data_IF_940616441617
#
_entry.id   IF_940616441617
#
_cell.length_a   1.000
_cell.length_b   1.000
_cell.length_c   1.000
_cell.angle_alpha   90.00
_cell.angle_beta   90.00
_cell.angle_gamma   90.00
#
_symmetry.space_group_name_H-M   'P 1'
#
loop_
_entity.id
_entity.type
_entity.pdbx_description
1 polymer ?
#
# COMPACT_ATOMS: atom_id res chain seq x y z
N UNK A 1 15.39 -6.74 16.24
CA UNK A 1 14.28 -6.92 15.27
C UNK A 1 14.43 -7.51 13.97
N UNK A 2 13.36 -8.03 13.90
CA UNK A 2 13.10 -9.78 13.17
C UNK A 2 12.94 -8.90 11.73
N UNK A 3 13.69 -8.97 10.61
CA UNK A 3 13.94 -8.43 9.54
C UNK A 3 13.26 -9.50 8.51
N UNK A 4 12.13 -8.69 7.87
CA UNK A 4 11.02 -9.65 7.26
C UNK A 4 11.55 -9.57 5.80
N UNK A 5 11.87 -10.59 5.21
CA UNK A 5 11.72 -10.39 3.83
C UNK A 5 10.67 -10.92 2.70
N UNK A 6 10.36 -10.37 1.45
CA UNK A 6 11.51 -9.66 1.26
C UNK A 6 11.91 -7.94 1.79
N UNK A 7 12.48 -7.75 1.92
CA UNK A 7 12.97 -6.52 3.07
C UNK A 7 12.49 -5.43 2.07
N UNK A 8 12.82 -5.36 0.13
CA UNK A 8 12.00 -4.05 -0.12
C UNK A 8 10.41 -3.90 -0.22
N UNK A 9 9.57 -5.03 -0.02
CA UNK A 9 8.37 -5.55 -0.14
C UNK A 9 8.13 -4.68 1.92
N UNK A 10 8.66 -5.05 2.38
CA UNK A 10 8.03 -4.35 3.86
C UNK A 10 8.48 -3.16 3.88
N UNK A 11 9.50 -2.39 3.27
CA UNK A 11 10.37 -0.87 3.64
C UNK A 11 8.66 -0.08 2.40
N UNK A 12 8.90 -0.68 1.59
CA UNK A 12 7.08 -0.47 0.54
C UNK A 12 5.94 -0.35 1.48
N UNK A 13 6.12 -0.90 1.95
CA UNK A 13 4.21 -1.32 2.94
C UNK A 13 4.82 -0.60 4.31
N UNK A 14 5.74 -0.36 5.05
CA UNK A 14 6.05 0.74 5.81
C UNK A 14 5.62 1.88 5.15
N UNK A 15 6.10 2.36 4.35
CA UNK A 15 6.14 3.75 3.83
C UNK A 15 4.32 3.78 3.68
N UNK A 16 3.58 2.88 3.41
CA UNK A 16 2.26 3.16 2.60
C UNK A 16 1.70 3.25 3.90
N UNK A 17 1.95 2.60 5.21
CA UNK A 17 1.00 2.71 6.29
C UNK A 17 1.46 4.04 7.27
N UNK A 18 2.59 4.70 6.68
CA UNK A 18 2.65 6.53 7.47
C UNK A 18 1.59 6.88 6.70
N UNK A 19 1.05 6.93 5.95
CA UNK A 19 0.35 7.65 4.95
C UNK A 19 -1.33 7.40 5.44
N UNK A 20 -1.42 8.12 6.20
CA UNK A 20 -3.14 8.11 6.07
C UNK A 20 -4.27 8.28 5.00
N UNK A 21 -5.19 7.33 4.64
CA UNK A 21 -5.81 6.94 3.67
C UNK A 21 -7.86 6.16 3.99
N UNK A 22 -8.17 7.09 5.09
CA UNK A 22 -9.48 6.85 5.03
C UNK A 22 -10.25 6.76 3.80
N UNK A 23 -11.01 6.12 3.26
CA UNK A 23 -12.18 5.86 2.30
C UNK A 23 -12.84 7.27 2.37
N UNK A 24 -12.67 7.93 1.17
CA UNK A 24 -13.24 9.25 0.71
C UNK A 24 -12.43 9.75 0.94
N UNK A 25 -11.38 9.81 1.43
CA UNK A 25 -10.05 10.96 2.20
C UNK A 25 -8.78 10.22 1.53
N UNK A 26 -8.60 10.39 0.72
CA UNK A 26 -7.27 9.73 -0.15
C UNK A 26 -6.86 10.54 -0.61
N UNK A 27 -6.78 11.93 -0.24
CA UNK A 27 -5.76 12.75 -1.14
C UNK A 27 -4.51 12.17 -0.56
N UNK A 28 -4.24 12.57 0.63
CA UNK A 28 -2.51 12.26 1.00
C UNK A 28 -2.07 11.01 0.09
N UNK A 29 -2.56 9.70 0.50
CA UNK A 29 -2.38 8.64 -0.56
C UNK A 29 -2.06 8.51 -1.84
N UNK A 30 -2.94 9.69 -2.55
CA UNK A 30 -3.05 10.04 -3.89
C UNK A 30 -1.32 11.10 -3.76
N UNK A 31 -1.29 11.72 -3.24
CA UNK A 31 -0.07 12.93 -3.33
C UNK A 31 1.07 12.01 -2.89
N UNK A 32 1.16 10.84 -2.18
CA UNK A 32 2.31 9.80 -1.95
C UNK A 32 2.47 8.98 -2.96
N UNK A 33 1.37 8.53 -3.96
CA UNK A 33 1.69 7.37 -4.67
C UNK A 33 2.24 8.14 -6.27
N UNK A 34 1.67 9.95 -6.01
CA UNK A 34 2.11 10.15 -7.38
C UNK A 34 3.84 10.52 -6.88
N UNK A 35 4.22 11.29 -5.71
CA UNK A 35 5.39 11.65 -5.39
C UNK A 35 6.25 10.11 -5.67
N UNK A 36 6.30 9.45 -5.46
CA UNK A 36 6.61 7.58 -5.25
C UNK A 36 7.23 7.56 -7.11
N UNK A 37 6.03 7.57 -8.04
CA UNK A 37 6.08 7.23 -9.28
C UNK A 37 6.83 8.51 -10.10
N UNK A 38 6.85 9.45 -9.88
CA UNK A 38 7.86 10.57 -10.23
C UNK A 38 9.51 10.75 -9.48
N UNK A 39 9.31 10.18 -8.43
CA UNK A 39 10.62 9.67 -7.67
C UNK A 39 11.25 8.76 -8.26
N UNK A 40 10.93 7.79 -8.96
CA UNK A 40 11.44 6.81 -9.40
C UNK A 40 11.49 7.17 -10.85
N UNK A 41 11.20 8.19 -12.03
CA UNK A 41 11.33 8.64 -12.67
C UNK A 41 10.49 8.04 -13.52
N UNK A 42 9.32 7.44 -13.08
CA UNK A 42 8.11 7.13 -13.81
C UNK A 42 6.64 7.78 -14.51
N UNK A 43 6.48 7.44 -16.08
CA UNK A 43 5.73 8.14 -15.99
C UNK A 43 4.20 8.18 -14.81
N UNK A 44 3.71 9.09 -13.91
CA UNK A 44 2.64 8.64 -13.25
C UNK A 44 1.37 10.00 -13.69
N UNK A 45 0.57 9.35 -13.91
CA UNK A 45 -0.89 10.49 -14.37
C UNK A 45 -1.70 10.06 -12.85
N UNK A 46 -2.82 10.99 -12.45
CA UNK A 46 -3.86 10.79 -12.02
C UNK A 46 -4.81 11.61 -12.45
N UNK A 47 -5.87 10.55 -12.51
CA UNK A 47 -7.21 10.85 -13.57
C UNK A 47 -8.02 11.74 -12.49
N UNK A 48 -9.14 12.45 -13.13
CA UNK A 48 -10.33 13.08 -12.77
C UNK A 48 -10.75 12.75 -11.52
N UNK A 49 -11.15 11.47 -10.99
CA UNK A 49 -11.69 10.44 -9.76
C UNK A 49 -10.46 10.64 -8.88
N UNK A 50 -9.37 10.37 -9.03
CA UNK A 50 -8.44 10.75 -8.06
C UNK A 50 -7.22 9.06 -8.38
N UNK A 51 -7.56 8.34 -9.37
CA UNK A 51 -7.17 6.69 -9.63
C UNK A 51 -5.26 7.81 -9.99
N UNK A 52 -4.42 6.82 -9.42
CA UNK A 52 -3.10 6.77 -9.76
C UNK A 52 -2.79 5.85 -10.77
N UNK A 53 -2.26 6.25 -12.12
CA UNK A 53 -1.90 5.18 -12.91
C UNK A 53 -0.24 5.75 -13.07
N UNK A 54 0.38 4.79 -12.27
CA UNK A 54 1.97 4.32 -13.04
C UNK A 54 2.93 3.49 -14.30
N UNK A 55 3.44 4.27 -14.98
CA UNK A 55 3.80 3.35 -16.04
C UNK A 55 5.18 2.99 -16.35
N UNK A 56 5.60 1.81 -16.19
CA UNK A 56 6.94 1.53 -16.44
C UNK A 56 7.19 0.84 -17.64
N UNK A 57 8.10 1.31 -18.27
CA UNK A 57 8.78 0.45 -19.23
C UNK A 57 8.92 -0.89 -19.48
N UNK A 58 9.25 -1.43 -20.36
CA UNK A 58 9.49 -2.74 -20.69
C UNK A 58 10.78 -2.80 -20.23
N UNK A 59 11.39 -3.87 -19.50
CA UNK A 59 12.12 -4.76 -19.48
C UNK A 59 13.48 -4.51 -20.74
N UNK A 60 14.38 -4.30 -21.03
CA UNK A 60 15.07 -4.26 -22.55
C UNK A 60 15.28 -5.49 -22.60
N UNK A 61 15.23 -5.89 -23.77
CA UNK A 61 14.58 -7.54 -24.60
C UNK A 61 13.28 -8.23 -24.32
N UNK A 62 12.02 -7.29 -23.80
CA UNK A 62 10.67 -7.65 -23.30
C UNK A 62 10.18 -7.18 -23.92
N UNK A 63 10.13 -5.47 -24.87
CA UNK A 63 8.91 -4.73 -25.39
C UNK A 63 8.46 -5.29 -26.13
N UNK A 64 8.59 -6.87 -26.71
CA UNK A 64 7.46 -7.48 -27.42
C UNK A 64 6.96 -8.06 -26.82
N UNK A 65 6.78 -8.20 -25.64
CA UNK A 65 5.61 -8.89 -24.58
C UNK A 65 4.71 -8.07 -23.99
N UNK A 66 3.56 -8.88 -24.08
CA UNK A 66 2.81 -8.05 -23.09
C UNK A 66 2.29 -7.29 -22.17
N UNK A 67 1.68 -6.30 -22.06
CA UNK A 67 1.34 -5.55 -20.99
C UNK A 67 0.95 -6.00 -19.81
N UNK A 68 1.22 -5.67 -18.70
CA UNK A 68 0.89 -6.59 -17.33
C UNK A 68 0.19 -5.26 -16.63
N UNK A 69 -0.68 -5.44 -16.30
CA UNK A 69 -1.34 -4.34 -15.30
C UNK A 69 -1.54 -4.90 -14.26
N UNK A 70 -1.21 -4.62 -12.86
CA UNK A 70 -1.35 -4.27 -11.58
C UNK A 70 -2.44 -3.85 -10.75
N UNK A 71 -3.38 -4.06 -10.24
CA UNK A 71 -4.29 -3.39 -9.59
C UNK A 71 -4.51 -3.29 -8.40
N UNK A 72 -4.82 -2.05 -7.77
CA UNK A 72 -5.39 -2.25 -6.35
C UNK A 72 -5.83 -1.32 -5.56
N UNK A 73 -6.64 -0.94 -4.66
CA UNK A 73 -7.61 0.06 -4.19
C UNK A 73 -6.07 0.69 -3.25
N UNK A 74 -6.24 1.91 -2.99
CA UNK A 74 -5.40 3.00 -2.18
C UNK A 74 -5.93 3.08 -0.85
N UNK A 75 -7.69 3.21 -0.63
CA UNK A 75 -7.85 3.66 0.68
C UNK A 75 -8.14 2.21 1.40
N UNK A 76 -8.49 2.57 2.38
CA UNK A 76 -8.42 1.55 3.65
C UNK A 76 -9.76 2.16 5.06
N UNK A 77 -10.77 1.05 4.69
CA UNK A 77 -11.80 0.71 6.28
C UNK A 77 -10.89 0.93 7.53
N UNK A 78 -11.69 2.12 8.06
CA UNK A 78 -11.20 2.98 9.54
C UNK A 78 -11.92 2.60 10.66
N UNK A 79 -11.52 1.38 10.76
CA UNK A 79 -11.56 0.46 12.39
C UNK A 79 -11.06 0.18 13.15
N UNK A 80 -11.12 0.59 14.25
CA UNK A 80 -10.68 0.37 15.30
C UNK A 80 -11.22 -0.27 17.06
N UNK A 81 -10.34 -0.61 18.00
CA UNK A 81 -10.60 -0.75 18.84
C UNK A 81 -11.06 0.57 19.77
N UNK A 82 -12.39 -0.28 20.88
CA UNK A 82 -12.74 1.12 21.46
C UNK A 82 -12.22 1.69 22.20
N UNK A 83 -11.25 1.15 22.95
CA UNK A 83 -10.06 1.68 23.48
C UNK A 83 -8.59 2.34 23.59
N UNK A 84 -8.83 2.51 21.97
CA UNK A 84 -7.80 3.11 21.18
C UNK A 84 -7.81 3.98 20.87
N UNK A 85 -7.45 5.33 21.16
CA UNK A 85 -7.04 6.45 20.96
C UNK A 85 -6.35 6.41 19.36
N UNK A 86 -7.24 7.08 18.39
CA UNK A 86 -6.94 6.86 16.51
C UNK A 86 -7.52 7.35 15.65
N UNK A 87 -6.90 8.69 15.41
CA UNK A 87 -7.45 9.67 14.37
C UNK A 87 -6.98 8.90 13.03
N UNK A 88 -7.75 8.63 11.86
CA UNK A 88 -7.64 7.78 10.72
C UNK A 88 -7.27 8.48 9.41
N UNK A 89 -7.29 9.97 10.05
CA UNK A 89 -6.96 11.57 9.22
C UNK A 89 -5.64 11.63 9.30
N UNK A 90 -5.06 11.67 10.59
CA UNK A 90 -3.81 12.31 10.38
C UNK A 90 -2.28 11.11 11.60
N UNK A 91 -3.39 10.00 11.58
CA UNK A 91 -2.22 8.87 12.57
C UNK A 91 -1.72 8.02 11.99
N UNK A 92 -0.13 7.84 11.90
CA UNK A 92 0.12 6.57 10.80
C UNK A 92 -0.24 5.29 11.44
N UNK A 93 -0.77 4.25 10.53
CA UNK A 93 -1.18 2.73 11.35
C UNK A 93 0.14 2.42 11.84
N UNK A 94 0.46 1.73 13.33
CA UNK A 94 1.44 1.06 13.68
C UNK A 94 1.08 -0.28 13.50
N UNK A 95 2.26 -1.02 12.97
CA UNK A 95 2.33 -2.46 12.93
C UNK A 95 3.29 -3.06 13.76
N UNK A 96 3.55 -4.23 14.20
CA UNK A 96 4.18 -5.12 14.97
C UNK A 96 4.44 -6.65 14.39
N UNK A 97 5.37 -7.02 14.60
CA UNK A 97 5.22 -8.85 14.32
C UNK A 97 4.81 -10.01 15.21
N UNK A 98 4.12 -10.46 15.27
CA UNK A 98 4.29 -11.91 15.95
C UNK A 98 4.07 -13.34 15.42
N UNK A 99 5.22 -13.46 15.90
CA UNK A 99 5.49 -14.93 15.24
C UNK A 99 5.39 -14.81 13.88
N UNK A 100 4.49 -15.12 12.72
CA UNK A 100 4.40 -15.21 11.01
C UNK A 100 3.58 -14.58 10.97
N UNK A 101 3.02 -13.63 11.87
CA UNK A 101 1.94 -12.23 11.67
C UNK A 101 2.30 -11.12 11.21
N UNK A 102 1.85 -10.26 10.72
CA UNK A 102 2.32 -9.18 10.98
C UNK A 102 0.81 -8.46 11.14
N UNK A 103 0.65 -7.57 11.95
CA UNK A 103 -0.74 -7.16 12.47
C UNK A 103 -0.79 -5.81 13.21
N UNK A 104 -1.58 -4.88 12.80
CA UNK A 104 -2.15 -3.40 13.40
C UNK A 104 -2.20 -3.12 15.00
N UNK A 105 -1.56 -2.51 15.71
CA UNK A 105 -1.56 -2.05 16.82
C UNK A 105 -3.30 -1.47 17.05
N UNK A 106 -4.45 -2.33 17.20
CA UNK A 106 -6.26 -1.87 17.77
C UNK A 106 -6.38 -1.15 16.45
N UNK A 107 -5.85 -1.36 15.38
CA UNK A 107 -6.81 -0.75 14.28
C UNK A 107 -6.67 -1.90 13.16
N UNK A 108 -7.37 -1.00 11.99
CA UNK A 108 -7.26 -2.11 10.71
C UNK A 108 -6.16 -2.30 10.25
N UNK A 109 -5.97 -2.92 9.57
CA UNK A 109 -4.76 -3.26 8.55
C UNK A 109 -4.73 -3.73 7.54
N UNK A 110 -5.51 -2.73 6.41
CA UNK A 110 -5.47 -2.93 4.57
C UNK A 110 -3.78 -3.35 4.12
N UNK A 111 -3.72 -4.28 3.76
CA UNK A 111 -2.84 -5.04 2.75
C UNK A 111 -3.45 -4.36 1.51
N UNK A 112 -3.03 -3.05 0.92
CA UNK A 112 -3.42 -2.80 -0.98
C UNK A 112 -2.30 -3.64 -1.40
N UNK A 113 -2.28 -5.23 -0.78
CA UNK A 113 -1.22 -5.48 -2.34
C UNK A 113 -1.85 -5.73 -3.33
N UNK A 114 -1.27 -5.47 -4.34
CA UNK A 114 -1.84 -6.18 -5.93
C UNK A 114 -2.29 -7.49 -5.60
N UNK A 115 -3.94 -7.84 -5.93
CA UNK A 115 -4.14 -9.23 -6.10
C UNK A 115 -3.07 -10.08 -6.76
N UNK A 116 -2.41 -10.50 -5.81
CA UNK A 116 -1.68 -12.07 -6.26
C UNK A 116 -1.98 -12.86 -5.61
N UNK A 117 -3.68 -13.41 -5.55
CA UNK A 117 -3.32 -14.58 -5.51
C UNK A 117 -3.97 -14.27 -3.71
N UNK A 118 -5.32 -14.16 -3.48
CA UNK A 118 -6.12 -15.64 -3.27
C UNK A 118 -4.61 -16.37 -1.84
N UNK A 119 -4.66 -15.34 -0.84
CA UNK A 119 -3.95 -16.79 0.10
C UNK A 119 -5.48 -16.56 1.29
N UNK A 120 -5.98 -17.59 0.96
CA UNK A 120 -7.20 -17.67 2.02
C UNK A 120 -7.08 -17.44 3.29
N UNK A 121 -6.26 -17.81 3.67
CA UNK A 121 -5.52 -17.23 5.37
C UNK A 121 -5.12 -15.62 5.44
N UNK A 122 -6.28 -14.72 5.45
CA UNK A 122 -6.02 -13.93 6.20
C UNK A 122 -5.31 -13.30 7.27
N UNK A 123 -4.09 -12.39 6.60
CA UNK A 123 -3.12 -11.70 7.44
C UNK A 123 -2.10 -12.77 7.52
N UNK A 124 -1.25 -14.09 7.01
CA UNK A 124 0.01 -14.35 6.67
C UNK A 124 0.44 -13.80 6.00
N UNK A 125 1.58 -13.48 5.91
CA UNK A 125 2.68 -12.73 5.03
C UNK A 125 4.01 -13.57 4.71
#
# INVERSE_FOLDING_TARGET
MTRLEPQAVFDCFAQVNQVPRPSKREEKMIAFLRQFGEGLGLETEVDETGNVVIRKAATPGYENRKTVILQSHMDMVCEKNKDVDFDFEQDAIQTYVDGEWMKAKGTTLAMNMPSVDSRPESGKL
#
